data_IF_519992946945
#
_entry.id   IF_519992946945
#
_cell.length_a   1.000
_cell.length_b   1.000
_cell.length_c   1.000
_cell.angle_alpha   90.00
_cell.angle_beta   90.00
_cell.angle_gamma   90.00
#
_symmetry.space_group_name_H-M   'P 1'
#
loop_
_entity.id
_entity.type
_entity.pdbx_description
1 polymer ?
#
# COMPACT_ATOMS: atom_id res chain seq x y z
N UNK A 1 4.81 -3.95 11.80
CA UNK A 1 4.00 -4.41 10.65
C UNK A 1 3.23 -5.45 11.02
N UNK A 2 2.12 -5.74 11.25
CA UNK A 2 1.48 -6.60 10.96
C UNK A 2 1.41 -7.35 9.48
N UNK A 3 1.00 -8.70 9.65
CA UNK A 3 0.95 -9.50 8.43
C UNK A 3 -0.54 -8.93 7.32
N UNK A 4 -1.39 -8.24 8.33
CA UNK A 4 -2.32 -8.01 7.30
C UNK A 4 -1.99 -7.01 7.05
N UNK A 5 -1.55 -6.13 7.01
CA UNK A 5 -1.15 -4.70 6.87
C UNK A 5 0.13 -4.70 5.69
N UNK A 6 0.61 -5.30 6.05
CA UNK A 6 1.98 -5.98 4.84
C UNK A 6 1.36 -6.61 3.96
N UNK A 7 0.66 -7.83 3.98
CA UNK A 7 -0.08 -8.21 2.66
C UNK A 7 -0.65 -6.83 2.04
N UNK A 8 -1.58 -6.13 2.42
CA UNK A 8 -1.84 -5.01 2.03
C UNK A 8 -1.59 -4.46 1.59
N UNK A 9 -0.19 -3.95 1.43
CA UNK A 9 1.15 -3.16 1.06
C UNK A 9 1.47 -3.82 0.18
N UNK A 10 1.87 -4.81 -0.03
CA UNK A 10 2.25 -5.51 -0.95
C UNK A 10 1.29 -5.88 -2.26
N UNK A 11 -0.10 -6.08 -1.77
CA UNK A 11 -1.41 -6.34 -2.91
C UNK A 11 -1.25 -4.81 -3.28
N UNK A 12 -1.43 -3.47 -2.76
CA UNK A 12 -1.51 -2.16 -3.44
C UNK A 12 0.21 -2.35 -4.28
N UNK A 13 1.02 -2.64 -3.85
CA UNK A 13 2.09 -2.43 -4.69
C UNK A 13 2.03 -3.18 -5.74
N UNK A 14 1.33 -4.43 -6.01
CA UNK A 14 1.67 -4.93 -7.46
C UNK A 14 0.32 -4.64 -7.99
N UNK A 15 -0.76 -3.93 -7.90
CA UNK A 15 -2.44 -3.18 -8.56
C UNK A 15 -1.94 -1.96 -9.29
N UNK A 16 -2.64 -2.29 -10.10
CA UNK A 16 -2.46 -1.27 -11.63
C UNK A 16 -2.75 0.25 -10.70
N UNK A 17 -3.80 0.50 -10.11
CA UNK A 17 -4.59 1.66 -9.28
C UNK A 17 -3.29 1.68 -8.11
N UNK A 18 -2.67 0.67 -7.20
CA UNK A 18 -2.52 1.24 -5.85
C UNK A 18 -1.61 2.25 -5.74
N UNK A 19 -0.91 2.64 -6.71
CA UNK A 19 -0.34 3.83 -6.15
C UNK A 19 -0.98 5.11 -5.83
N UNK A 20 -2.30 5.17 -6.63
CA UNK A 20 -3.38 5.97 -6.37
C UNK A 20 -3.65 5.93 -4.73
N UNK A 21 -3.53 5.11 -4.34
CA UNK A 21 -3.65 4.76 -3.04
C UNK A 21 -2.61 5.07 -1.68
N UNK A 22 -1.57 4.59 -1.94
CA UNK A 22 -0.63 5.43 -1.56
C UNK A 22 0.16 6.61 -1.14
N UNK A 23 -0.46 7.11 -2.79
CA UNK A 23 0.36 8.49 -2.59
C UNK A 23 -1.04 9.22 -1.40
N UNK A 24 -2.00 9.03 -1.08
CA UNK A 24 -3.01 9.32 0.07
C UNK A 24 -2.43 9.41 1.00
N UNK A 25 -1.57 8.18 1.44
CA UNK A 25 -0.58 8.26 2.40
C UNK A 25 0.76 8.40 2.45
N UNK A 26 0.98 9.58 1.76
CA UNK A 26 2.41 10.39 1.37
C UNK A 26 3.56 9.17 0.73
N UNK A 27 2.80 8.63 0.65
CA UNK A 27 4.12 7.41 -0.42
C UNK A 27 3.95 7.61 -2.05
N UNK A 28 5.16 8.00 -2.72
CA UNK A 28 5.19 8.59 -3.77
C UNK A 28 5.34 6.72 -4.93
N UNK A 29 5.98 6.00 -4.45
CA UNK A 29 5.66 4.78 -5.00
C UNK A 29 6.75 3.60 -3.99
N UNK A 30 5.84 2.03 -4.74
CA UNK A 30 6.56 1.39 -3.80
C UNK A 30 6.98 0.26 -4.92
N UNK A 31 8.06 -0.67 -4.89
CA UNK A 31 8.48 -1.70 -4.97
C UNK A 31 9.12 -3.03 -4.49
N UNK A 32 8.80 -4.21 -5.51
CA UNK A 32 9.14 -5.34 -4.74
C UNK A 32 10.23 -5.81 -5.31
N UNK A 33 11.16 -6.74 -4.68
CA UNK A 33 12.25 -7.47 -5.58
C UNK A 33 12.11 -8.53 -5.83
N UNK A 34 13.14 -9.38 -6.13
CA UNK A 34 13.01 -11.08 -6.14
C UNK A 34 12.24 -11.85 -5.19
N UNK A 35 12.70 -11.24 -3.96
CA UNK A 35 13.02 -11.79 -2.54
C UNK A 35 11.56 -11.56 -1.54
N UNK A 36 10.71 -10.65 -2.70
CA UNK A 36 9.51 -10.24 -2.12
C UNK A 36 9.41 -9.11 -1.17
N UNK A 37 11.17 -8.14 -1.37
CA UNK A 37 11.22 -7.05 -0.25
C UNK A 37 10.53 -6.17 -0.64
N UNK A 38 10.04 -5.31 0.12
CA UNK A 38 9.19 -4.08 -0.61
C UNK A 38 10.17 -3.10 0.15
N UNK A 39 10.16 -1.92 -0.71
CA UNK A 39 10.87 -0.75 -0.53
C UNK A 39 9.90 0.24 -0.83
N UNK A 40 9.59 1.26 -0.14
CA UNK A 40 8.51 2.04 -0.45
C UNK A 40 9.31 3.57 -0.29
N UNK A 41 9.27 4.29 -1.28
CA UNK A 41 9.56 5.77 -1.89
C UNK A 41 8.59 6.78 -1.06
N UNK A 42 8.76 7.26 -0.27
CA UNK A 42 8.38 8.91 0.41
C UNK A 42 8.03 10.21 -0.69
N UNK A 43 6.97 10.51 -0.34
CA UNK A 43 6.89 11.71 -1.45
C UNK A 43 8.06 12.83 -1.64
N UNK A 44 8.72 13.09 -0.16
CA UNK A 44 9.35 13.88 0.13
C UNK A 44 11.47 13.70 0.20
N UNK A 45 10.90 12.46 -0.82
CA UNK A 45 12.47 11.39 -1.17
C UNK A 45 12.68 10.47 0.07
N UNK A 46 12.32 10.27 0.80
CA UNK A 46 12.84 9.30 2.01
C UNK A 46 12.64 7.63 1.06
N UNK A 47 13.20 7.05 1.50
CA UNK A 47 12.92 5.57 1.11
C UNK A 47 13.21 4.85 2.27
N UNK A 48 12.25 3.97 3.07
CA UNK A 48 11.57 3.47 3.93
C UNK A 48 11.51 1.78 3.99
N UNK A 49 11.86 0.90 5.03
CA UNK A 49 11.40 -0.26 5.13
C UNK A 49 9.74 -0.48 5.14
N UNK A 50 9.61 -1.79 4.49
CA UNK A 50 7.56 -1.81 5.33
C UNK A 50 7.57 -1.20 6.81
N UNK A 51 8.61 -1.77 7.60
CA UNK A 51 8.03 -1.80 9.40
C UNK A 51 8.39 -0.22 9.74
N UNK A 52 9.16 0.79 8.75
CA UNK A 52 9.25 2.13 8.83
C UNK A 52 8.03 3.17 8.31
N UNK A 53 7.16 2.50 7.66
CA UNK A 53 5.86 3.06 7.44
C UNK A 53 4.92 2.98 8.22
N UNK A 54 4.52 4.15 8.19
CA UNK A 54 3.12 4.46 8.85
C UNK A 54 2.16 3.79 8.74
N UNK A 55 1.99 3.05 9.68
CA UNK A 55 0.44 2.01 9.26
C UNK A 55 -0.63 2.70 9.39
N UNK A 56 -0.90 3.79 10.67
CA UNK A 56 -2.06 4.20 10.99
C UNK A 56 -2.20 5.27 9.47
N UNK A 57 -1.56 6.08 8.64
CA UNK A 57 -1.20 6.80 7.56
C UNK A 57 -1.82 5.85 6.74
N UNK A 58 -1.24 4.62 6.42
CA UNK A 58 -1.70 3.68 5.19
C UNK A 58 -3.43 3.44 5.13
N UNK A 59 -3.45 2.83 6.78
CA UNK A 59 -4.89 2.36 6.98
C UNK A 59 -6.02 3.31 6.65
N UNK A 60 -5.57 4.79 7.00
CA UNK A 60 -6.42 5.89 6.69
C UNK A 60 -6.81 6.41 5.59
N UNK A 61 -5.76 6.08 4.60
CA UNK A 61 -5.99 6.19 3.51
C UNK A 61 -6.67 5.06 2.43
N UNK A 62 -6.38 3.97 3.03
CA UNK A 62 -6.90 2.14 2.99
C UNK A 62 -8.89 3.05 2.70
N UNK A 63 -8.81 3.08 4.06
CA UNK A 63 -10.11 3.36 4.18
C UNK A 63 -10.68 4.98 3.68
N UNK A 64 -10.23 5.47 3.41
CA UNK A 64 -10.64 6.96 2.47
C UNK A 64 -10.91 6.48 1.22
N UNK A 65 -10.38 5.55 0.75
CA UNK A 65 -10.11 4.77 -1.14
C UNK A 65 -11.30 4.28 -1.15
N UNK A 66 -11.56 3.11 -0.22
CA UNK A 66 -12.54 2.35 0.22
C UNK A 66 -14.12 3.03 0.68
N UNK A 67 -14.51 3.88 0.61
CA UNK A 67 -15.77 4.62 0.72
C UNK A 67 -15.57 5.05 -0.38
N UNK A 68 -15.13 5.74 -1.50
CA UNK A 68 -15.07 6.66 -2.68
C UNK A 68 -14.61 5.33 -3.66
N UNK A 69 -14.24 4.33 -3.39
CA UNK A 69 -14.12 3.57 -4.81
C UNK A 69 -14.73 1.86 -4.35
N UNK A 70 -15.55 1.50 -3.53
CA UNK A 70 -15.91 0.24 -3.36
C UNK A 70 -15.67 -0.57 -4.22
N UNK A 71 -15.49 -0.91 -5.81
CA UNK A 71 -15.80 -1.48 -6.06
C UNK A 71 -13.59 -1.83 -6.29
N UNK A 72 -13.09 -0.65 -6.06
CA UNK A 72 -11.81 -1.19 -6.37
C UNK A 72 -11.08 -2.12 -5.22
N UNK A 73 -11.01 -2.01 -4.41
CA UNK A 73 -10.84 -2.95 -2.71
C UNK A 73 -11.18 -4.22 -2.93
N UNK A 74 -12.70 -4.42 -3.65
CA UNK A 74 -13.28 -5.82 -3.75
C UNK A 74 -12.45 -6.65 -4.71
N UNK A 75 -12.04 -5.84 -5.69
CA UNK A 75 -10.87 -6.80 -6.79
C UNK A 75 -9.76 -6.82 -6.01
N UNK A 76 -9.00 -6.26 -5.05
CA UNK A 76 -7.74 -6.37 -4.32
C UNK A 76 -7.85 -7.64 -3.25
N UNK A 77 -9.21 -7.15 -2.48
CA UNK A 77 -9.04 -7.95 -1.05
C UNK A 77 -9.20 -9.38 -1.60
N UNK A 78 -10.33 -9.68 -2.81
CA UNK A 78 -11.00 -10.50 -3.27
C UNK A 78 -9.58 -11.76 -4.08
N UNK A 79 -8.48 -10.88 -4.17
CA UNK A 79 -7.63 -12.01 -4.92
C UNK A 79 -6.20 -11.96 -3.69
N UNK A 80 -6.32 -11.44 -2.36
CA UNK A 80 -5.60 -11.55 -0.97
C UNK A 80 -6.36 -13.06 -0.61
N UNK A 81 -7.69 -13.38 -0.53
CA UNK A 81 -8.39 -14.31 -0.35
C UNK A 81 -8.63 -15.05 -1.23
#
# INVERSE_FOLDING_TARGET
>A
MDEITLNMLTALTDACEGHLVLNYAGIESSTSDENLNITVKMQDGRVLQPEQVDVKALNDAVQHWKEEHPGFFQRILGAMM
#
